data_IF_876370342748
#
_entry.id   IF_876370342748
#
_cell.length_a   1.000
_cell.length_b   1.000
_cell.length_c   1.000
_cell.angle_alpha   90.00
_cell.angle_beta   90.00
_cell.angle_gamma   90.00
#
_symmetry.space_group_name_H-M   'P 1'
#
loop_
_entity.id
_entity.type
_entity.pdbx_description
1 polymer ?
#
# COMPACT_ATOMS: atom_id res chain seq x y z
N UNK A 1 -2.64 0.13 3.47
CA UNK A 1 -3.87 0.97 3.39
C UNK A 1 -4.65 0.55 2.25
N UNK A 2 -4.79 0.52 1.01
CA UNK A 2 -5.25 -0.09 -0.34
C UNK A 2 -5.79 -1.49 -0.04
N UNK A 3 -6.97 -1.71 0.16
CA UNK A 3 -7.14 -2.91 -0.17
C UNK A 3 -7.87 -3.54 1.49
N UNK A 4 -6.91 -2.70 2.55
CA UNK A 4 -7.18 -3.15 3.56
C UNK A 4 -8.13 -2.13 4.36
N UNK A 5 -8.55 -0.82 4.43
CA UNK A 5 -9.29 0.12 4.64
C UNK A 5 -10.62 0.34 4.32
N UNK A 6 -10.55 -0.35 2.95
CA UNK A 6 -11.66 -0.50 2.05
C UNK A 6 -11.23 -2.02 1.02
N UNK A 7 -12.82 -2.42 0.79
CA UNK A 7 -12.82 -3.41 0.02
C UNK A 7 -12.48 -3.29 -1.08
N UNK A 8 -11.57 -4.51 -1.84
CA UNK A 8 -10.60 -4.72 -3.36
C UNK A 8 -11.94 -4.62 -4.43
N UNK A 9 -12.77 -4.88 -3.66
CA UNK A 9 -14.57 -4.58 -4.80
C UNK A 9 -14.72 -3.45 -5.17
N UNK A 10 -14.40 -2.62 -4.23
CA UNK A 10 -14.46 -0.79 -4.77
C UNK A 10 -14.04 -0.59 -6.48
N UNK A 11 -12.48 -1.29 -6.92
CA UNK A 11 -12.12 -1.16 -7.86
C UNK A 11 -10.90 -0.37 -7.92
N UNK A 12 -10.87 0.47 -7.41
CA UNK A 12 -9.15 1.09 -7.24
C UNK A 12 -8.14 0.32 -7.13
N UNK A 13 -7.87 -0.79 -6.82
CA UNK A 13 -6.62 -1.85 -7.54
C UNK A 13 -6.45 -2.27 -8.70
N UNK A 14 -7.92 -2.20 -9.45
CA UNK A 14 -7.63 -2.90 -10.66
C UNK A 14 -7.91 -1.50 -11.78
N UNK A 15 -8.30 -0.49 -11.21
CA UNK A 15 -7.76 0.90 -11.70
C UNK A 15 -6.31 1.46 -11.87
N UNK A 16 -5.74 0.96 -10.73
CA UNK A 16 -4.37 1.24 -10.73
C UNK A 16 -3.69 0.79 -11.55
N UNK A 17 -3.69 -0.44 -11.55
CA UNK A 17 -3.46 -1.37 -12.27
C UNK A 17 -2.65 -1.27 -14.17
N UNK A 18 -4.03 -0.77 -14.40
CA UNK A 18 -4.65 -0.49 -15.55
C UNK A 18 -3.68 1.01 -16.05
N UNK A 19 -3.23 1.85 -14.95
CA UNK A 19 -2.94 2.86 -14.90
C UNK A 19 -1.79 2.80 -15.09
N UNK A 20 -1.03 1.68 -14.12
CA UNK A 20 0.60 1.36 -14.64
C UNK A 20 1.06 0.63 -16.23
N UNK A 21 -0.42 -0.29 -16.47
CA UNK A 21 -0.19 -0.84 -17.62
C UNK A 21 -0.05 0.08 -19.06
N UNK A 22 -0.65 1.51 -18.90
CA UNK A 22 -0.69 2.37 -19.86
C UNK A 22 0.41 3.39 -19.30
N UNK A 23 1.05 3.58 -18.28
CA UNK A 23 2.18 4.36 -18.10
C UNK A 23 3.30 3.19 -18.74
N UNK A 24 3.21 1.50 -18.81
CA UNK A 24 4.61 1.04 -19.16
C UNK A 24 4.33 1.34 -21.11
N UNK A 25 3.20 1.32 -21.47
CA UNK A 25 2.72 1.37 -23.33
C UNK A 25 3.17 2.76 -23.36
N UNK A 26 3.01 3.75 -22.72
CA UNK A 26 2.97 5.02 -23.43
C UNK A 26 3.87 5.72 -23.24
N UNK A 27 4.81 5.27 -22.17
CA UNK A 27 6.00 6.37 -21.87
C UNK A 27 7.48 5.57 -21.87
N UNK A 28 6.94 4.16 -21.68
CA UNK A 28 8.31 3.16 -21.73
C UNK A 28 8.30 2.79 -22.83
N UNK A 29 7.09 2.74 -23.65
CA UNK A 29 6.90 2.20 -25.19
C UNK A 29 7.47 0.71 -25.18
N UNK A 30 6.56 0.29 -24.13
CA UNK A 30 6.71 -1.23 -24.24
C UNK A 30 5.76 -2.35 -24.88
N UNK A 31 5.88 -3.45 -25.50
CA UNK A 31 4.91 -4.03 -26.56
C UNK A 31 4.15 -4.30 -25.84
N UNK A 32 2.41 -4.16 -25.91
CA UNK A 32 1.22 -4.24 -25.35
C UNK A 32 0.69 -5.38 -25.15
N UNK A 33 0.70 -6.22 -25.98
CA UNK A 33 0.56 -8.04 -25.63
C UNK A 33 1.92 -8.57 -24.05
N UNK A 34 3.05 -7.57 -23.73
CA UNK A 34 4.32 -8.08 -22.83
C UNK A 34 3.54 -7.38 -21.68
N UNK A 35 3.18 -6.24 -21.81
CA UNK A 35 2.71 -5.65 -20.70
C UNK A 35 2.56 -6.00 -19.57
N UNK A 36 0.92 -6.74 -19.50
CA UNK A 36 0.22 -7.53 -18.77
C UNK A 36 1.15 -8.34 -17.80
N UNK A 37 2.35 -9.32 -18.40
CA UNK A 37 2.74 -10.12 -17.94
C UNK A 37 3.87 -9.42 -16.64
N UNK A 38 4.64 -8.47 -17.59
CA UNK A 38 5.65 -7.67 -16.77
C UNK A 38 5.01 -6.97 -15.87
N UNK A 39 4.28 -6.22 -15.96
CA UNK A 39 3.44 -5.64 -14.63
C UNK A 39 3.74 -6.76 -13.87
N UNK A 40 2.54 -7.86 -13.88
CA UNK A 40 2.88 -8.68 -12.87
C UNK A 40 4.04 -9.31 -12.32
N UNK A 41 5.12 -9.32 -13.24
CA UNK A 41 6.18 -10.52 -12.85
C UNK A 41 7.47 -9.23 -11.96
N UNK A 42 6.90 -8.09 -12.32
CA UNK A 42 7.70 -6.95 -11.78
C UNK A 42 7.51 -6.65 -10.01
N UNK A 43 5.90 -6.45 -9.96
CA UNK A 43 5.20 -6.35 -8.89
C UNK A 43 5.59 -7.72 -7.64
N UNK A 44 5.67 -9.10 -8.54
CA UNK A 44 5.25 -10.37 -7.83
C UNK A 44 7.15 -10.06 -7.32
N UNK A 45 8.13 -9.86 -7.94
CA UNK A 45 9.77 -9.75 -7.78
C UNK A 45 10.05 -9.03 -7.00
N UNK A 46 9.55 -7.54 -7.34
CA UNK A 46 10.30 -6.31 -6.16
C UNK A 46 9.48 -5.63 -5.58
N UNK A 47 8.13 -5.85 -5.18
CA UNK A 47 6.98 -5.41 -3.96
C UNK A 47 5.98 -4.67 -4.72
N UNK A 48 6.85 -3.83 -5.93
CA UNK A 48 5.48 -2.94 -6.80
C UNK A 48 6.54 -2.89 -8.21
N UNK A 49 5.47 -2.77 -9.27
CA UNK A 49 5.96 -2.73 -10.79
C UNK A 49 7.32 -1.40 -10.72
N UNK A 50 7.13 -0.31 -10.31
CA UNK A 50 7.38 1.45 -10.33
C UNK A 50 9.05 0.18 -9.37
N UNK A 51 9.22 -0.18 -8.36
CA UNK A 51 10.40 -0.70 -8.26
C UNK A 51 11.26 -1.55 -8.96
N UNK A 52 10.47 -2.82 -9.59
CA UNK A 52 11.06 -3.34 -10.59
C UNK A 52 11.67 -2.76 -11.90
N UNK A 53 10.53 -1.55 -12.60
CA UNK A 53 10.87 -0.96 -13.63
C UNK A 53 12.14 -0.11 -13.76
N UNK A 54 12.21 0.26 -12.46
CA UNK A 54 13.73 1.19 -11.39
C UNK A 54 14.74 -0.10 -11.55
N UNK A 55 15.19 -0.83 -11.23
CA UNK A 55 15.15 -1.89 -11.16
C UNK A 55 16.14 -2.61 -12.07
N UNK A 56 15.48 -2.43 -13.38
CA UNK A 56 15.65 -3.02 -14.05
C UNK A 56 16.36 -1.70 -15.50
N UNK A 57 16.49 -0.65 -14.91
CA UNK A 57 17.16 0.84 -15.35
C UNK A 57 16.41 1.56 -16.17
N UNK A 58 14.95 1.49 -16.30
CA UNK A 58 14.03 2.33 -16.95
C UNK A 58 14.15 3.51 -16.18
N UNK A 59 14.70 4.88 -16.75
CA UNK A 59 14.59 6.42 -16.15
C UNK A 59 13.21 6.66 -16.34
N UNK A 60 12.58 7.47 -15.35
CA UNK A 60 11.70 8.19 -15.24
C UNK A 60 11.53 8.99 -13.98
N UNK A 61 10.16 10.19 -14.27
CA UNK A 61 10.35 10.86 -12.83
C UNK A 61 9.26 10.08 -12.25
N UNK A 62 9.54 9.75 -10.59
CA UNK A 62 8.70 9.30 -9.82
C UNK A 62 7.88 10.51 -9.17
N UNK A 63 7.63 11.72 -10.03
CA UNK A 63 6.53 12.05 -9.58
C UNK A 63 5.04 12.10 -10.69
N UNK A 64 5.73 12.02 -11.69
CA UNK A 64 5.24 12.21 -13.33
C UNK A 64 4.80 10.66 -13.63
N UNK A 65 5.22 9.56 -12.14
CA UNK A 65 4.63 7.84 -12.81
C UNK A 65 3.35 8.23 -11.30
N UNK A 66 3.75 8.54 -10.59
CA UNK A 66 2.51 8.98 -9.47
C UNK A 66 1.52 9.50 -9.83
N UNK A 67 1.90 10.69 -10.88
CA UNK A 67 0.33 11.20 -11.15
C UNK A 67 -0.38 11.19 -12.10
N UNK A 68 0.33 10.07 -13.18
CA UNK A 68 -0.03 9.33 -14.07
C UNK A 68 -1.01 8.21 -13.47
N UNK A 69 -0.37 7.67 -12.17
CA UNK A 69 -0.68 6.09 -11.95
C UNK A 69 -2.19 6.36 -11.01
N UNK A 70 -1.69 7.42 -10.07
CA UNK A 70 -2.67 7.59 -8.98
C UNK A 70 -3.72 9.29 -9.04
N UNK A 71 -3.32 9.75 -10.08
CA UNK A 71 -3.96 11.06 -10.31
C UNK A 71 -5.58 10.99 -10.87
N UNK A 72 -5.77 9.99 -11.35
CA UNK A 72 -6.92 9.68 -12.22
C UNK A 72 -7.60 8.33 -11.85
N UNK A 73 -7.64 7.78 -10.74
CA UNK A 73 -7.99 6.37 -9.69
C UNK A 73 -9.31 7.37 -10.17
N UNK A 74 -10.85 6.51 -9.87
CA UNK A 74 -12.31 6.87 -10.15
C UNK A 74 -12.48 6.64 -8.29
N UNK A 75 -11.65 7.36 -7.42
CA UNK A 75 -11.77 7.88 -6.17
C UNK A 75 -13.27 8.30 -5.50
N UNK A 76 -14.10 8.57 -6.04
CA UNK A 76 -15.44 8.72 -6.02
C UNK A 76 -16.54 6.98 -5.87
N UNK A 77 -15.81 5.78 -6.09
CA UNK A 77 -16.25 4.74 -5.77
C UNK A 77 -15.95 4.01 -4.16
N UNK A 78 -15.12 5.51 -3.57
CA UNK A 78 -14.53 4.87 -2.32
C UNK A 78 -15.83 5.70 -1.53
N UNK A 79 -16.41 4.97 -0.15
CA UNK A 79 -17.40 5.66 0.79
C UNK A 79 -16.81 5.32 1.98
N UNK A 80 -17.17 6.16 3.32
CA UNK A 80 -16.96 6.55 4.38
C UNK A 80 -17.66 5.24 4.90
N UNK A 81 -16.96 4.69 5.68
CA UNK A 81 -17.55 3.21 6.81
C UNK A 81 -17.74 3.92 7.77
N UNK A 82 -18.89 4.31 8.78
CA UNK A 82 -18.81 4.99 10.36
C UNK A 82 -18.90 3.97 11.01
N UNK A 83 -18.50 2.48 10.52
CA UNK A 83 -18.15 1.34 11.66
C UNK A 83 -16.51 1.52 12.01
N UNK A 84 -16.27 1.38 10.51
CA UNK A 84 -14.87 1.29 11.11
C UNK A 84 -14.31 2.69 11.60
N UNK A 85 -14.74 3.90 10.73
CA UNK A 85 -14.34 5.11 11.39
C UNK A 85 -14.82 5.10 13.07
N UNK A 86 -15.45 4.86 13.76
CA UNK A 86 -15.84 4.37 14.66
C UNK A 86 -15.23 3.57 15.98
N UNK A 87 -14.84 2.45 15.14
CA UNK A 87 -13.49 1.38 15.69
C UNK A 87 -12.48 2.38 15.67
N UNK A 88 -12.00 2.85 14.76
CA UNK A 88 -10.79 3.45 14.85
C UNK A 88 -10.41 4.77 15.69
N UNK A 89 -11.74 5.50 16.22
CA UNK A 89 -11.41 6.61 16.87
C UNK A 89 -11.73 5.81 18.54
N UNK A 90 -12.25 4.94 18.65
CA UNK A 90 -12.42 4.10 19.78
C UNK A 90 -10.85 3.09 20.50
N UNK A 91 -10.27 3.03 19.58
CA UNK A 91 -8.56 2.61 19.74
C UNK A 91 -7.91 3.85 20.45
N UNK A 92 -7.64 3.05 21.58
CA UNK A 92 -6.48 4.74 22.36
C UNK A 92 -5.05 4.50 22.03
N UNK A 93 -4.61 3.08 21.32
CA UNK A 93 -3.40 3.37 20.56
C UNK A 93 -3.29 4.09 19.31
N UNK A 94 -2.01 4.40 19.36
CA UNK A 94 -1.15 5.27 18.19
C UNK A 94 -1.67 4.29 17.08
N UNK A 95 -2.34 4.90 15.76
CA UNK A 95 -2.35 4.67 14.54
C UNK A 95 -1.43 4.98 13.28
N UNK A 96 -1.06 4.22 12.71
CA UNK A 96 -0.02 5.09 11.77
C UNK A 96 -0.27 4.23 9.93
N UNK A 97 -0.04 4.90 9.41
CA UNK A 97 -0.64 4.31 8.06
C UNK A 97 0.70 4.10 7.48
N UNK A 98 0.91 2.37 6.72
CA UNK A 98 2.09 2.29 5.82
C UNK A 98 1.90 1.69 4.97
N UNK A 99 2.01 2.41 3.60
CA UNK A 99 1.66 2.21 2.55
C UNK A 99 2.66 2.54 1.19
N UNK A 100 2.54 1.79 0.23
CA UNK A 100 3.62 1.41 -0.75
C UNK A 100 3.27 2.57 -1.93
N UNK A 101 2.18 3.25 -1.38
CA UNK A 101 1.39 4.29 -2.33
C UNK A 101 1.97 6.08 -1.90
N UNK A 102 2.26 6.83 -2.95
CA UNK A 102 2.51 8.06 -2.57
C UNK A 102 1.95 8.85 -1.52
N UNK A 103 2.06 10.10 -1.36
CA UNK A 103 1.16 11.08 0.16
C UNK A 103 0.29 11.48 -0.65
N UNK A 104 -0.21 11.67 -2.09
CA UNK A 104 -0.97 12.40 -3.01
C UNK A 104 -2.32 11.14 -2.86
N UNK A 105 -2.14 9.84 -3.34
CA UNK A 105 -3.07 8.72 -3.47
C UNK A 105 -3.44 8.79 -1.42
N UNK A 106 -2.90 9.08 -0.36
CA UNK A 106 -2.69 8.30 0.93
C UNK A 106 -3.86 9.74 0.99
N UNK A 107 -3.43 10.66 0.80
CA UNK A 107 -4.79 12.15 1.40
C UNK A 107 -6.22 12.31 0.45
N UNK A 108 -5.83 11.72 -0.93
CA UNK A 108 -7.72 10.93 -1.63
C UNK A 108 -8.30 10.10 -1.04
N UNK A 109 -7.69 8.87 -0.83
CA UNK A 109 -8.12 7.58 -0.06
C UNK A 109 -8.68 7.91 1.02
N UNK A 110 -7.56 8.61 2.38
CA UNK A 110 -8.38 9.04 3.94
C UNK A 110 -9.92 9.99 3.49
N UNK A 111 -9.09 11.21 2.84
CA UNK A 111 -10.15 12.06 2.65
C UNK A 111 -11.47 11.54 2.25
N UNK A 112 -11.37 10.53 1.15
CA UNK A 112 -13.14 10.19 0.60
C UNK A 112 -13.85 8.71 2.04
N UNK A 113 -12.67 8.51 2.69
CA UNK A 113 -13.06 7.66 3.77
C UNK A 113 -13.59 8.30 4.73
N UNK A 114 -13.66 9.45 4.86
CA UNK A 114 -13.79 10.43 6.17
C UNK A 114 -12.48 9.59 7.13
N UNK A 115 -11.40 8.99 7.12
CA UNK A 115 -10.59 8.83 8.40
C UNK A 115 -9.33 9.92 8.10
N UNK A 116 -8.95 11.03 7.99
CA UNK A 116 -8.46 12.26 8.14
C UNK A 116 -7.56 12.25 9.33
N UNK A 117 -8.65 12.47 10.30
CA UNK A 117 -8.40 12.68 11.77
C UNK A 117 -7.82 11.31 12.39
N UNK A 118 -8.14 9.69 11.91
CA UNK A 118 -7.92 8.89 12.66
C UNK A 118 -6.70 8.13 12.85
N UNK A 119 -5.51 8.52 11.89
CA UNK A 119 -4.32 8.10 11.92
C UNK A 119 -3.51 9.79 12.21
N UNK A 120 -2.15 9.61 13.24
CA UNK A 120 -1.35 10.28 13.61
C UNK A 120 -0.27 10.53 13.08
N UNK A 121 0.20 9.38 11.59
CA UNK A 121 1.00 9.64 11.10
C UNK A 121 1.23 8.96 9.98
N UNK A 122 1.89 8.89 8.46
CA UNK A 122 1.75 7.90 7.19
C UNK A 122 3.17 7.58 6.77
N UNK A 123 3.50 6.79 6.79
CA UNK A 123 4.71 6.10 6.09
C UNK A 123 4.85 5.94 4.52
N UNK A 124 4.91 6.79 3.70
CA UNK A 124 4.19 6.28 1.98
C UNK A 124 5.64 6.53 1.28
N UNK A 125 5.74 6.30 0.05
CA UNK A 125 6.96 6.41 -1.00
C UNK A 125 7.83 7.61 -0.81
N UNK A 126 7.11 8.61 -0.20
CA UNK A 126 7.98 9.77 -0.48
C UNK A 126 9.12 9.50 1.04
N UNK A 127 8.19 9.02 2.04
CA UNK A 127 8.97 9.05 3.30
C UNK A 127 9.95 8.09 3.53
N UNK A 128 9.71 7.22 2.78
CA UNK A 128 10.83 5.55 2.64
C UNK A 128 11.99 6.02 1.79
N UNK A 129 11.82 6.93 0.41
CA UNK A 129 12.38 7.36 -0.78
C UNK A 129 12.99 8.80 -0.98
N UNK A 130 12.88 9.34 0.15
CA UNK A 130 13.42 10.64 0.05
C UNK A 130 15.30 10.99 -0.56
N UNK A 131 14.96 11.21 -1.31
CA UNK A 131 16.03 11.79 -1.96
C UNK A 131 17.40 12.62 -1.29
N UNK A 132 17.14 13.24 -0.69
CA UNK A 132 17.70 14.14 0.28
C UNK A 132 18.51 13.18 1.61
N UNK A 133 18.55 11.55 1.36
CA UNK A 133 18.97 10.71 2.52
C UNK A 133 19.85 10.41 1.95
N UNK A 134 21.42 10.47 2.59
CA UNK A 134 23.09 10.20 2.13
C UNK A 134 23.11 8.59 2.09
N UNK A 135 21.57 8.24 2.17
CA UNK A 135 21.78 6.11 1.60
C UNK A 135 20.72 5.89 0.56
N UNK A 136 21.62 6.54 -0.59
CA UNK A 136 21.18 5.99 -1.49
C UNK A 136 21.31 4.07 -1.60
N UNK A 137 20.70 3.85 -0.91
CA UNK A 137 20.18 2.44 -1.61
C UNK A 137 19.84 2.42 -2.96
N UNK A 138 20.46 1.12 -3.54
CA UNK A 138 20.47 0.94 -5.03
C UNK A 138 18.86 0.66 -5.59
N UNK A 139 17.79 1.27 -4.73
CA UNK A 139 16.31 1.47 -5.55
C UNK A 139 15.39 1.64 -4.45
N UNK A 140 14.02 1.49 -4.97
CA UNK A 140 13.02 1.61 -4.49
C UNK A 140 13.12 0.95 -3.21
N UNK A 141 12.74 1.16 -1.89
CA UNK A 141 12.51 0.62 -0.46
C UNK A 141 10.72 1.14 -0.52
N UNK A 142 10.22 -0.52 -0.57
CA UNK A 142 9.12 -0.75 -0.43
C UNK A 142 8.67 -2.08 0.39
N UNK A 143 7.35 -2.12 1.03
CA UNK A 143 7.17 -3.71 0.95
C UNK A 143 6.80 -4.47 -0.15
N UNK A 144 6.94 -6.04 -0.06
CA UNK A 144 7.33 -6.39 1.06
C UNK A 144 8.63 -6.96 1.64
N UNK A 145 10.10 -5.36 1.19
CA UNK A 145 11.11 -5.82 1.71
C UNK A 145 10.91 -5.43 3.10
N UNK A 146 11.93 -6.29 4.03
CA UNK A 146 12.38 -6.72 5.12
C UNK A 146 12.73 -5.00 5.90
N UNK A 147 13.72 -4.56 5.12
CA UNK A 147 14.37 -2.90 5.11
C UNK A 147 13.33 -2.28 5.22
N UNK A 148 12.19 -2.09 4.36
CA UNK A 148 11.23 -1.21 4.02
C UNK A 148 10.50 -1.25 5.59
N UNK A 149 10.16 -2.43 6.51
CA UNK A 149 9.76 -2.27 7.22
C UNK A 149 10.51 -2.00 8.66
N UNK A 150 11.35 -1.81 8.76
CA UNK A 150 12.46 -2.05 9.43
C UNK A 150 12.83 -0.34 9.66
N UNK A 151 12.96 0.13 8.43
CA UNK A 151 12.93 1.59 8.47
C UNK A 151 11.80 2.70 8.94
N UNK A 152 10.32 1.84 8.79
CA UNK A 152 9.23 2.04 9.13
C UNK A 152 9.22 2.29 11.01
N UNK A 153 9.40 1.24 10.74
CA UNK A 153 9.56 0.92 12.61
C UNK A 153 10.95 1.97 13.09
N UNK A 154 11.71 2.86 12.71
CA UNK A 154 12.89 3.42 13.02
C UNK A 154 12.52 5.05 13.06
N UNK A 155 11.72 5.12 11.75
CA UNK A 155 10.86 6.40 11.61
C UNK A 155 9.90 6.66 12.18
N UNK A 156 9.39 5.94 12.37
CA UNK A 156 8.45 6.02 13.73
C UNK A 156 8.16 5.97 15.50
N UNK A 157 9.28 5.27 15.42
CA UNK A 157 10.03 5.22 16.80
C UNK A 157 8.97 4.03 17.69
N UNK A 158 8.79 2.85 16.78
CA UNK A 158 7.82 2.07 17.60
C UNK A 158 8.44 0.77 17.91
N UNK A 159 7.77 0.14 19.33
CA UNK A 159 8.10 -1.26 19.53
C UNK A 159 7.76 -1.97 19.10
N UNK A 160 8.22 -3.00 18.38
CA UNK A 160 7.89 -3.81 17.36
C UNK A 160 7.15 -4.86 18.37
N UNK A 161 7.21 -5.41 18.95
CA UNK A 161 6.70 -6.11 20.34
C UNK A 161 5.65 -5.33 20.99
N UNK A 162 5.33 -4.22 20.61
CA UNK A 162 4.10 -3.91 21.11
C UNK A 162 3.16 -3.33 20.12
N UNK A 163 3.70 -3.74 18.36
CA UNK A 163 2.83 -3.07 17.86
C UNK A 163 2.20 -4.33 16.52
N UNK A 164 0.79 -4.15 16.41
CA UNK A 164 0.44 -4.76 15.64
C UNK A 164 0.48 -4.32 13.81
N UNK A 165 0.36 -5.35 13.10
CA UNK A 165 0.58 -4.79 11.52
C UNK A 165 -0.65 -5.61 11.08
N UNK A 166 -1.36 -4.26 10.46
CA UNK A 166 -2.71 -5.12 9.78
C UNK A 166 -2.48 -4.72 7.93
N UNK A 167 -2.36 -5.95 6.89
CA UNK A 167 -1.60 -5.61 5.92
C UNK A 167 -3.05 -6.69 4.72
N UNK A 168 -3.16 -6.65 3.61
CA UNK A 168 -4.26 -7.56 3.36
C UNK A 168 -3.03 -8.36 1.69
N UNK A 169 -1.66 -8.18 1.81
CA UNK A 169 -1.05 -8.82 1.02
C UNK A 169 -0.19 -9.98 2.45
N UNK A 170 0.02 -11.54 2.11
CA UNK A 170 0.91 -12.39 2.82
C UNK A 170 2.10 -12.36 3.15
N UNK A 171 2.58 -11.97 1.98
CA UNK A 171 4.22 -11.54 1.74
C UNK A 171 4.36 -10.00 2.63
N UNK A 172 3.53 -9.40 2.96
CA UNK A 172 3.92 -8.14 3.70
C UNK A 172 3.58 -8.38 5.80
N UNK A 173 2.92 -9.61 5.26
CA UNK A 173 2.31 -9.56 6.82
C UNK A 173 3.45 -11.15 7.34
N UNK A 174 4.58 -11.72 6.86
CA UNK A 174 5.45 -12.49 6.78
C UNK A 174 6.56 -11.23 6.72
N UNK A 175 7.03 -10.61 6.07
CA UNK A 175 7.99 -9.45 6.27
C UNK A 175 7.76 -8.77 7.58
N UNK A 176 6.64 -8.52 8.08
CA UNK A 176 6.20 -7.87 9.59
C UNK A 176 7.02 -8.58 10.54
N UNK A 177 6.09 -10.00 10.05
CA UNK A 177 6.35 -11.45 11.39
C UNK A 177 7.98 -11.17 11.66
N UNK A 178 8.81 -11.22 10.22
CA UNK A 178 10.37 -11.48 10.53
C UNK A 178 10.87 -10.24 11.09
N UNK A 179 9.84 -8.68 10.97
CA UNK A 179 10.70 -7.70 11.29
C UNK A 179 10.24 -7.44 12.85
N UNK A 180 9.61 -8.47 13.67
CA UNK A 180 8.90 -8.64 15.25
C UNK A 180 7.89 -7.87 15.50
N UNK A 181 7.15 -7.59 14.30
CA UNK A 181 5.74 -7.06 14.39
C UNK A 181 4.98 -8.36 14.95
N UNK A 182 3.58 -7.77 15.66
CA UNK A 182 2.56 -8.72 15.52
C UNK A 182 1.99 -8.34 14.33
N UNK A 183 1.13 -9.32 13.64
CA UNK A 183 0.77 -9.18 12.29
C UNK A 183 -0.62 -9.77 12.40
N UNK A 184 -1.32 -9.22 11.35
CA UNK A 184 -3.12 -9.58 10.92
C UNK A 184 -3.28 -9.14 9.52
N UNK A 185 -3.46 -10.75 8.95
CA UNK A 185 -4.08 -10.94 7.63
C UNK A 185 -5.50 -10.23 7.53
N UNK A 186 -5.96 -9.39 6.70
CA UNK A 186 -6.82 -8.66 6.38
C UNK A 186 -7.72 -9.27 5.31
N UNK A 187 -8.77 -10.08 5.33
CA UNK A 187 -8.75 -10.78 4.45
C UNK A 187 -10.77 -10.53 4.26
N UNK A 188 -11.39 -9.72 3.24
CA UNK A 188 -12.65 -9.22 3.28
C UNK A 188 -13.03 -10.68 2.78
N UNK A 189 -13.29 -11.66 2.95
CA UNK A 189 -14.00 -13.16 2.79
C UNK A 189 -15.71 -12.46 2.59
N UNK A 190 -16.36 -11.97 1.41
CA UNK A 190 -17.61 -11.84 0.96
C UNK A 190 -17.84 -13.65 1.36
N UNK A 191 -18.42 -13.94 2.37
CA UNK A 191 -18.96 -15.16 2.27
C UNK A 191 -20.62 -14.39 2.53
N UNK A 192 -21.52 -15.03 1.18
CA UNK A 192 -22.93 -14.80 1.01
C UNK A 192 -23.27 -15.79 1.98
N UNK A 193 -23.54 -15.94 3.23
CA UNK A 193 -24.29 -16.24 4.08
C UNK A 193 -25.24 -15.04 4.79
N UNK A 194 -26.57 -14.71 4.60
CA UNK A 194 -27.22 -13.69 5.09
C UNK A 194 -27.17 -14.08 6.84
N UNK A 195 -25.79 -13.57 7.64
CA UNK A 195 -25.85 -13.00 9.25
C UNK A 195 -24.42 -12.32 8.89
N UNK A 196 -24.62 -10.97 8.95
CA UNK A 196 -23.07 -10.32 8.90
C UNK A 196 -22.34 -10.67 10.06
N UNK A 197 -21.55 -11.22 9.71
CA UNK A 197 -19.98 -11.02 11.10
C UNK A 197 -18.64 -10.92 10.55
N UNK A 198 -18.09 -9.89 10.53
CA UNK A 198 -16.54 -9.33 10.47
C UNK A 198 -15.97 -10.43 11.36
N UNK A 199 -15.21 -11.72 10.86
CA UNK A 199 -14.61 -12.13 11.49
C UNK A 199 -13.16 -11.61 11.58
N UNK A 200 -12.58 -11.56 12.69
CA UNK A 200 -11.14 -10.97 12.68
C UNK A 200 -10.57 -12.74 12.69
N UNK A 201 -10.20 -13.27 11.55
CA UNK A 201 -9.37 -14.53 12.02
C UNK A 201 -7.69 -14.39 12.45
N UNK A 202 -7.94 -14.77 13.75
CA UNK A 202 -6.36 -14.66 14.40
C UNK A 202 -5.76 -15.58 13.98
N UNK A 203 -4.77 -16.43 13.27
CA UNK A 203 -3.90 -17.37 13.37
C UNK A 203 -3.29 -17.33 14.44
N UNK A 204 -2.71 -18.68 14.65
CA UNK A 204 -1.62 -19.22 16.04
C UNK A 204 -0.27 -19.13 15.36
#
# INVERSE_FOLDING_TARGET
MDDTLYPRSCGINLACRKKIEEFMLKYLHMEESEVPRICLDLYVEYGTTMAGLKALGYEFDDDEYHACVHGTLPYEALNPDPVLRNLLLSMPQRKIIFTNADKGHVAQVLHRLDLEDCFEGVICFETLNDQSSESKSNGILCKPSIEAIQAAIKITDIDPKKTIFFDDSIRNIESGKAAGLHTVIVSIIFVFVGIGLNQLIMMP
#
